data_IF_350183988733
#
_entry.id   IF_350183988733
#
_cell.length_a   1.000
_cell.length_b   1.000
_cell.length_c   1.000
_cell.angle_alpha   90.00
_cell.angle_beta   90.00
_cell.angle_gamma   90.00
#
_symmetry.space_group_name_H-M   'P 1'
#
loop_
_entity.id
_entity.type
_entity.pdbx_description
1 polymer ?
#
# COMPACT_ATOMS: atom_id res chain seq x y z
N UNK A 1 -4.86 20.94 -26.98
CA UNK A 1 -4.15 22.01 -27.66
C UNK A 1 -3.17 22.16 -26.67
N UNK A 2 -3.46 21.43 -25.56
CA UNK A 2 -2.76 21.69 -24.18
C UNK A 2 -1.33 20.83 -24.08
N UNK A 3 -0.81 20.03 -24.66
CA UNK A 3 0.44 18.98 -24.49
C UNK A 3 1.49 19.87 -25.99
N UNK A 4 0.56 21.05 -26.48
CA UNK A 4 1.39 21.73 -26.98
C UNK A 4 1.80 22.89 -26.37
N UNK A 5 1.35 23.33 -25.69
CA UNK A 5 1.75 24.69 -24.86
C UNK A 5 3.24 24.77 -24.40
N UNK A 6 3.67 26.16 -24.71
CA UNK A 6 5.16 26.81 -24.20
C UNK A 6 5.40 26.25 -23.00
N UNK A 7 4.41 26.35 -21.98
CA UNK A 7 4.24 26.00 -20.42
C UNK A 7 4.54 24.63 -20.31
N UNK A 8 6.05 24.35 -19.71
CA UNK A 8 5.78 22.54 -18.99
C UNK A 8 4.71 22.22 -18.01
N UNK A 9 4.19 23.19 -17.58
CA UNK A 9 3.14 22.76 -16.43
C UNK A 9 1.98 22.80 -16.54
N UNK A 10 1.63 23.41 -18.02
CA UNK A 10 0.24 22.97 -18.69
C UNK A 10 0.62 21.78 -19.49
N UNK A 11 1.82 21.43 -20.00
CA UNK A 11 1.65 20.54 -20.59
C UNK A 11 1.93 18.76 -20.01
N UNK A 12 2.57 19.16 -18.46
CA UNK A 12 2.70 18.41 -17.45
C UNK A 12 1.03 18.10 -16.72
N UNK A 13 0.16 18.79 -17.00
CA UNK A 13 -1.39 18.88 -15.95
C UNK A 13 -1.72 17.81 -17.24
N UNK A 14 -1.70 18.23 -18.51
CA UNK A 14 -2.51 17.90 -19.82
C UNK A 14 -2.11 16.22 -19.93
N UNK A 15 -0.65 15.90 -19.38
CA UNK A 15 -0.41 14.30 -19.66
C UNK A 15 -1.33 13.41 -18.60
N UNK A 16 -1.23 14.18 -17.29
CA UNK A 16 -2.15 13.32 -16.54
C UNK A 16 -3.73 13.40 -16.53
N UNK A 17 -4.33 14.11 -17.61
CA UNK A 17 -5.52 13.86 -17.37
C UNK A 17 -6.28 13.05 -19.15
N UNK A 18 -5.14 12.74 -19.29
CA UNK A 18 -5.49 11.84 -20.76
C UNK A 18 -5.99 10.86 -20.73
N UNK A 19 -6.00 10.05 -19.22
CA UNK A 19 -7.15 9.32 -18.88
C UNK A 19 -8.83 9.38 -18.78
N UNK A 20 -8.96 10.50 -19.08
CA UNK A 20 -10.04 11.56 -19.21
C UNK A 20 -10.69 11.99 -20.51
N UNK A 21 -9.91 11.89 -22.04
CA UNK A 21 -9.98 12.05 -22.78
C UNK A 21 -10.91 10.61 -23.28
N UNK A 22 -11.65 10.46 -24.65
CA UNK A 22 -12.42 9.15 -25.37
C UNK A 22 -11.35 8.78 -25.85
N UNK A 23 -11.30 7.13 -25.27
CA UNK A 23 -10.18 6.24 -25.34
C UNK A 23 -9.76 6.29 -26.91
N UNK A 24 -10.14 6.82 -28.26
CA UNK A 24 -9.77 7.07 -29.27
C UNK A 24 -8.82 7.45 -29.69
N UNK A 25 -8.85 8.44 -28.78
CA UNK A 25 -7.81 9.97 -28.68
C UNK A 25 -6.36 9.75 -28.35
N UNK A 26 -6.69 8.50 -27.04
CA UNK A 26 -5.67 8.57 -25.92
C UNK A 26 -3.98 8.16 -26.48
N UNK A 27 -4.49 7.04 -27.60
CA UNK A 27 -2.66 6.66 -27.86
C UNK A 27 -1.69 8.18 -28.80
N UNK A 28 -2.47 8.82 -29.62
CA UNK A 28 -2.14 9.84 -30.57
C UNK A 28 -1.87 10.95 -29.54
N UNK A 29 -2.33 11.05 -28.41
CA UNK A 29 -2.07 12.05 -27.45
C UNK A 29 -0.77 11.82 -27.00
N UNK A 30 -0.45 10.67 -26.41
CA UNK A 30 0.20 9.79 -25.19
C UNK A 30 1.69 10.20 -26.48
N UNK A 31 1.77 9.45 -27.23
CA UNK A 31 2.59 9.23 -28.68
C UNK A 31 2.94 10.87 -28.69
N UNK A 32 2.02 11.76 -28.44
CA UNK A 32 2.41 13.39 -28.79
C UNK A 32 3.40 13.47 -27.73
N UNK A 33 2.80 13.28 -26.64
CA UNK A 33 3.77 13.83 -25.44
C UNK A 33 5.38 12.80 -25.24
N UNK A 34 4.96 11.58 -25.41
CA UNK A 34 6.21 10.49 -25.25
C UNK A 34 7.29 11.02 -26.30
N UNK A 35 7.12 12.32 -27.21
CA UNK A 35 7.88 13.34 -28.24
C UNK A 35 8.24 14.53 -26.87
N UNK A 36 7.50 15.12 -26.15
CA UNK A 36 8.28 16.21 -25.48
C UNK A 36 9.34 16.83 -25.16
N UNK A 37 9.96 17.69 -25.09
CA UNK A 37 11.28 17.88 -24.83
C UNK A 37 12.05 17.68 -23.31
N UNK A 38 10.71 18.28 -22.41
CA UNK A 38 10.91 17.72 -20.83
C UNK A 38 10.45 16.17 -20.70
N UNK A 39 11.34 15.91 -19.76
CA UNK A 39 11.58 14.72 -19.27
C UNK A 39 10.21 14.46 -18.31
N UNK A 40 9.93 15.40 -17.71
CA UNK A 40 8.51 15.27 -16.47
C UNK A 40 7.92 14.93 -17.41
N UNK A 41 7.44 15.35 -18.38
CA UNK A 41 6.18 15.22 -19.13
C UNK A 41 6.34 14.25 -20.11
N UNK A 42 7.42 13.40 -20.39
CA UNK A 42 7.78 12.39 -21.56
C UNK A 42 7.29 11.46 -20.08
N UNK A 43 7.87 11.29 -18.96
CA UNK A 43 7.13 10.31 -18.01
C UNK A 43 5.75 10.32 -17.92
N UNK A 44 5.28 11.68 -17.50
CA UNK A 44 3.40 11.53 -17.38
C UNK A 44 3.01 11.12 -18.44
N UNK A 45 2.79 11.15 -19.83
CA UNK A 45 2.32 10.77 -20.70
C UNK A 45 2.63 9.11 -20.86
N UNK A 46 4.03 8.51 -20.40
CA UNK A 46 4.63 7.05 -20.29
C UNK A 46 3.42 6.26 -19.56
N UNK A 47 3.05 6.92 -18.27
CA UNK A 47 2.65 7.00 -17.34
C UNK A 47 0.48 6.01 -18.04
N UNK A 48 0.66 7.00 -18.42
CA UNK A 48 -0.95 6.65 -19.21
C UNK A 48 -0.99 5.76 -20.29
N UNK A 49 -0.07 5.18 -20.74
CA UNK A 49 0.07 4.03 -21.71
C UNK A 49 -0.60 3.42 -20.91
N UNK A 50 -1.26 2.63 -19.76
CA UNK A 50 -2.08 2.15 -19.15
C UNK A 50 -3.44 2.23 -19.71
N UNK A 51 -3.80 3.21 -20.12
CA UNK A 51 -5.20 3.64 -20.57
C UNK A 51 -5.27 3.76 -22.05
N UNK A 52 -4.20 3.51 -22.88
CA UNK A 52 -4.78 3.61 -24.56
C UNK A 52 -5.06 2.12 -24.69
N UNK A 53 -5.93 1.52 -25.77
CA UNK A 53 -6.10 0.88 -26.14
C UNK A 53 -5.32 -0.63 -26.02
N UNK A 54 -5.74 -1.34 -25.72
CA UNK A 54 -5.06 -2.60 -25.36
C UNK A 54 -4.07 -3.16 -26.59
N UNK A 55 -4.71 -3.20 -27.96
CA UNK A 55 -4.19 -3.38 -28.60
C UNK A 55 -2.64 -2.40 -29.15
N UNK A 56 -2.51 -1.63 -28.49
CA UNK A 56 -1.81 -0.55 -28.49
C UNK A 56 -0.63 0.12 -27.78
N UNK A 57 -0.96 -0.94 -26.59
CA UNK A 57 -0.23 -0.56 -25.50
C UNK A 57 1.66 -1.24 -25.72
N UNK A 58 1.02 -2.52 -26.01
CA UNK A 58 2.69 -2.51 -26.46
C UNK A 58 3.61 -2.69 -27.59
N UNK A 59 2.85 -1.63 -28.62
CA UNK A 59 3.54 -0.73 -29.30
C UNK A 59 4.81 0.87 -28.54
N UNK A 60 3.52 1.58 -27.44
CA UNK A 60 3.63 2.07 -26.66
C UNK A 60 5.15 2.12 -26.23
N UNK A 61 4.55 0.96 -25.59
CA UNK A 61 6.09 0.74 -24.59
C UNK A 61 7.43 0.15 -24.93
N UNK A 62 7.61 0.16 -26.40
CA UNK A 62 9.10 0.25 -26.65
C UNK A 62 9.76 1.40 -26.64
N UNK A 63 8.89 2.31 -26.19
CA UNK A 63 9.45 3.66 -26.36
C UNK A 63 9.68 4.33 -24.44
N UNK A 64 9.49 3.26 -23.84
CA UNK A 64 9.37 3.52 -22.10
C UNK A 64 10.68 3.06 -21.76
N UNK A 65 11.37 2.11 -22.53
CA UNK A 65 12.72 1.88 -21.65
C UNK A 65 13.75 3.13 -22.46
N UNK A 66 13.91 3.57 -23.22
CA UNK A 66 14.89 4.85 -23.39
C UNK A 66 14.13 5.62 -22.27
N UNK A 67 13.00 6.33 -22.82
CA UNK A 67 12.77 7.32 -21.66
C UNK A 67 13.24 7.15 -19.86
N UNK A 68 12.73 5.90 -19.71
CA UNK A 68 13.53 5.73 -18.40
C UNK A 68 15.15 5.22 -17.94
N UNK A 69 15.57 5.12 -19.12
CA UNK A 69 16.98 5.19 -19.17
C UNK A 69 17.77 6.64 -19.06
N UNK A 70 16.86 7.32 -20.05
CA UNK A 70 17.28 8.87 -19.59
C UNK A 70 16.64 9.60 -17.86
N UNK A 71 15.26 9.52 -17.89
CA UNK A 71 15.29 9.77 -16.56
C UNK A 71 16.04 9.12 -15.37
N UNK A 72 16.10 7.85 -15.72
CA UNK A 72 17.18 7.50 -14.34
C UNK A 72 18.66 8.22 -14.05
N UNK A 73 19.11 9.10 -15.86
CA UNK A 73 20.35 9.82 -15.49
C UNK A 73 20.15 11.50 -15.38
N UNK A 74 19.07 11.41 -15.05
CA UNK A 74 18.63 13.10 -14.90
C UNK A 74 18.95 13.54 -13.68
N UNK A 75 19.49 14.66 -13.91
CA UNK A 75 19.85 15.74 -12.72
C UNK A 75 19.22 16.03 -11.30
N UNK A 76 17.65 16.10 -12.07
CA UNK A 76 16.79 16.09 -10.87
C UNK A 76 16.77 14.36 -10.13
N UNK A 77 16.26 14.50 -9.21
CA UNK A 77 16.31 13.64 -7.96
C UNK A 77 14.84 13.21 -8.13
N UNK A 78 14.02 14.18 -7.96
CA UNK A 78 12.36 13.77 -8.42
C UNK A 78 12.36 12.97 -9.65
N UNK A 79 12.99 13.47 -10.75
CA UNK A 79 12.30 12.48 -12.05
C UNK A 79 13.21 11.54 -12.00
N UNK A 80 14.68 11.09 -11.56
CA UNK A 80 15.35 9.47 -11.21
C UNK A 80 14.43 9.14 -10.47
N UNK A 81 13.57 9.35 -9.16
CA UNK A 81 12.93 8.64 -8.52
C UNK A 81 11.26 8.29 -9.39
N UNK A 82 10.74 9.38 -9.76
CA UNK A 82 9.45 8.79 -10.63
C UNK A 82 9.86 7.60 -11.77
N UNK A 83 11.63 7.72 -12.24
CA UNK A 83 11.60 7.13 -13.25
C UNK A 83 12.20 5.53 -12.49
N UNK A 84 12.11 5.43 -11.49
CA UNK A 84 12.63 4.02 -10.71
C UNK A 84 11.18 3.39 -10.77
N UNK A 85 10.29 4.08 -10.00
CA UNK A 85 8.45 3.74 -9.77
C UNK A 85 8.58 3.05 -10.95
N UNK A 86 8.55 3.69 -12.12
CA UNK A 86 7.84 3.02 -13.57
C UNK A 86 8.73 2.32 -14.27
N UNK A 87 8.97 1.73 -13.48
CA UNK A 87 10.13 0.03 -14.54
C UNK A 87 9.31 -0.96 -14.34
N UNK A 88 8.54 -1.25 -13.91
CA UNK A 88 7.10 -2.19 -13.77
C UNK A 88 6.83 -1.89 -15.16
N UNK A 89 6.59 -0.65 -15.73
CA UNK A 89 5.39 -0.99 -16.28
C UNK A 89 6.74 -0.95 -18.15
N UNK A 90 7.45 -1.08 -18.25
CA UNK A 90 8.78 -1.35 -19.21
C UNK A 90 8.60 -2.71 -19.63
N UNK A 91 8.82 -3.25 -20.80
CA UNK A 91 8.72 -4.95 -21.37
C UNK A 91 10.05 -5.64 -20.39
N UNK A 92 9.33 -6.48 -19.89
CA UNK A 92 9.90 -7.56 -19.08
C UNK A 92 11.45 -7.54 -19.32
N UNK A 93 11.79 -7.41 -20.33
CA UNK A 93 13.37 -7.73 -21.02
C UNK A 93 14.27 -6.62 -20.68
N UNK A 94 13.33 -5.29 -20.56
CA UNK A 94 14.55 -4.45 -20.83
C UNK A 94 14.86 -3.89 -19.31
N UNK A 95 14.09 -4.68 -17.83
CA UNK A 95 13.79 -4.51 -16.61
C UNK A 95 14.89 -4.55 -15.68
N UNK A 96 16.05 -5.83 -15.99
CA UNK A 96 16.96 -5.75 -15.46
C UNK A 96 17.90 -5.06 -15.16
N UNK A 97 18.51 -4.53 -17.18
CA UNK A 97 19.29 -2.96 -17.24
C UNK A 97 18.64 -1.59 -16.46
N UNK A 98 17.48 -1.77 -16.29
CA UNK A 98 16.64 -0.44 -15.64
C UNK A 98 17.12 -0.80 -14.09
N UNK A 99 17.10 -2.19 -13.45
CA UNK A 99 17.26 -1.88 -12.30
C UNK A 99 18.72 -1.55 -11.68
N UNK A 100 19.44 -2.24 -12.74
CA UNK A 100 20.89 -2.32 -12.40
C UNK A 100 21.41 -0.71 -12.18
N UNK A 101 21.09 0.10 -13.55
CA UNK A 101 21.53 1.38 -13.37
C UNK A 101 21.09 2.00 -12.26
N UNK A 102 19.86 2.31 -11.51
CA UNK A 102 19.23 2.27 -10.42
C UNK A 102 19.52 2.13 -9.11
N UNK A 103 19.94 0.79 -9.37
CA UNK A 103 20.83 0.33 -7.68
C UNK A 103 22.57 0.96 -8.13
N UNK A 104 22.58 1.71 -8.74
CA UNK A 104 24.06 2.71 -8.53
C UNK A 104 24.02 3.68 -8.73
N UNK A 105 22.54 4.47 -8.34
CA UNK A 105 22.18 5.76 -8.42
C UNK A 105 22.85 6.46 -6.80
N UNK A 106 23.24 7.12 -7.10
CA UNK A 106 23.55 8.21 -5.72
C UNK A 106 22.89 8.38 -4.90
N UNK A 107 21.73 8.54 -4.72
CA UNK A 107 20.86 8.73 -4.13
C UNK A 107 19.66 7.46 -3.05
N UNK A 108 19.73 7.23 -2.10
CA UNK A 108 19.43 6.17 -1.78
C UNK A 108 17.84 5.92 -1.66
N UNK A 109 17.00 6.94 -1.59
CA UNK A 109 15.67 6.52 -2.20
C UNK A 109 15.62 6.14 -3.64
N UNK A 110 16.18 6.72 -4.49
CA UNK A 110 16.25 5.80 -6.04
C UNK A 110 16.63 4.68 -5.91
N UNK A 111 18.30 4.34 -4.83
CA UNK A 111 18.04 2.72 -5.25
C UNK A 111 17.53 2.35 -4.21
N UNK A 112 16.88 2.68 -2.95
CA UNK A 112 15.44 2.07 -2.72
C UNK A 112 14.69 1.30 -3.59
N UNK A 113 13.79 2.76 -4.63
CA UNK A 113 12.66 1.92 -5.42
C UNK A 113 13.00 0.95 -6.41
N UNK A 114 14.43 1.34 -6.79
CA UNK A 114 14.89 0.16 -7.45
C UNK A 114 14.98 -0.74 -7.12
N UNK A 115 15.37 -1.23 -5.96
CA UNK A 115 15.67 -2.52 -5.04
C UNK A 115 14.07 -3.25 -5.25
N UNK A 116 13.32 -2.72 -4.79
CA UNK A 116 11.89 -3.02 -4.83
C UNK A 116 10.91 -3.17 -6.21
N UNK A 117 11.96 -3.12 -7.51
CA UNK A 117 11.32 -3.18 -8.90
C UNK A 117 12.64 -4.62 -9.53
N UNK A 118 13.10 -5.63 -8.32
CA UNK A 118 13.59 -6.48 -8.91
C UNK A 118 12.37 -7.40 -9.11
N UNK A 119 11.49 -7.35 -8.18
CA UNK A 119 10.66 -8.54 -8.14
C UNK A 119 9.64 -8.66 -9.77
N UNK A 120 9.97 -7.50 -10.23
CA UNK A 120 9.08 -7.29 -11.84
C UNK A 120 10.59 -7.88 -12.92
N UNK A 121 11.77 -7.79 -12.57
CA UNK A 121 12.59 -8.48 -13.41
C UNK A 121 12.10 -10.03 -13.93
N UNK A 122 12.68 -9.91 -15.27
CA UNK A 122 12.75 -11.87 -15.02
C UNK A 122 12.76 -12.70 -14.40
N UNK A 123 12.79 -13.85 -13.63
CA UNK A 123 12.47 -14.75 -12.67
C UNK A 123 14.08 -15.27 -12.72
N UNK A 124 14.50 -15.35 -13.83
CA UNK A 124 15.95 -15.68 -14.06
C UNK A 124 17.23 -14.40 -13.04
N UNK A 125 16.45 -13.31 -13.26
CA UNK A 125 17.69 -12.16 -13.48
C UNK A 125 17.22 -12.26 -11.56
N UNK A 126 16.17 -12.34 -10.91
CA UNK A 126 16.08 -11.67 -9.67
C UNK A 126 17.15 -12.02 -8.64
N UNK A 127 17.83 -13.95 -8.73
CA UNK A 127 18.71 -13.88 -7.74
C UNK A 127 19.76 -13.06 -7.54
N UNK A 128 20.12 -12.17 -8.74
CA UNK A 128 21.65 -11.72 -8.83
C UNK A 128 21.34 -10.43 -8.98
N UNK A 129 20.61 -9.50 -8.87
CA UNK A 129 19.98 -8.06 -8.72
C UNK A 129 19.35 -8.40 -7.00
N UNK A 130 18.92 -9.35 -6.46
CA UNK A 130 18.54 -9.37 -5.40
C UNK A 130 20.13 -9.70 -4.26
N UNK A 131 21.22 -9.89 -5.01
CA UNK A 131 22.21 -10.39 -4.71
C UNK A 131 23.45 -8.83 -4.61
N UNK A 132 23.04 -8.11 -5.27
CA UNK A 132 23.51 -6.46 -6.24
C UNK A 132 23.30 -5.76 -5.04
N UNK A 133 21.88 -6.18 -4.64
CA UNK A 133 20.70 -5.20 -3.63
C UNK A 133 21.21 -5.34 -2.41
N UNK A 134 22.05 -6.64 -1.72
CA UNK A 134 22.05 -6.79 -0.36
C UNK A 134 23.23 -6.41 0.11
N UNK A 135 24.51 -5.95 -1.17
CA UNK A 135 25.49 -5.72 -1.08
C UNK A 135 25.30 -3.95 -0.64
N UNK A 136 24.47 -3.81 -1.17
CA UNK A 136 23.74 -2.32 -0.94
C UNK A 136 23.20 -2.10 0.80
N UNK A 137 23.00 -3.23 1.28
CA UNK A 137 22.13 -2.96 2.97
C UNK A 137 20.79 -3.45 2.79
N UNK A 138 19.93 -3.44 1.40
CA UNK A 138 19.08 -3.78 1.14
C UNK A 138 18.18 -5.30 1.38
N UNK A 139 17.83 -5.43 2.70
CA UNK A 139 17.02 -6.72 2.97
C UNK A 139 15.98 -7.35 2.24
N UNK A 140 15.77 -8.69 1.25
CA UNK A 140 14.73 -9.18 1.00
C UNK A 140 14.10 -9.99 2.24
N UNK A 141 12.41 -9.63 2.58
CA UNK A 141 12.20 -10.54 3.33
C UNK A 141 11.25 -11.55 2.37
N UNK A 142 11.34 -12.93 2.86
CA UNK A 142 10.51 -13.53 2.09
C UNK A 142 8.99 -12.95 2.59
N UNK A 143 8.44 -13.31 1.22
CA UNK A 143 6.77 -12.62 1.57
C UNK A 143 5.79 -13.67 2.03
N UNK A 144 6.26 -15.15 2.05
CA UNK A 144 5.46 -15.51 3.24
C UNK A 144 6.35 -15.85 4.50
N UNK A 145 6.64 -15.65 5.05
CA UNK A 145 7.70 -15.19 6.17
C UNK A 145 6.75 -13.87 6.68
N UNK A 146 7.48 -12.98 5.97
CA UNK A 146 6.24 -11.35 6.21
C UNK A 146 4.76 -12.06 6.41
N UNK A 147 4.20 -12.73 5.46
CA UNK A 147 2.48 -13.04 5.69
C UNK A 147 2.41 -13.41 7.03
N UNK A 148 3.07 -14.19 7.81
CA UNK A 148 2.79 -14.55 9.43
C UNK A 148 2.91 -13.14 10.10
N UNK A 149 4.20 -12.48 10.15
CA UNK A 149 4.50 -11.45 11.18
C UNK A 149 3.93 -10.22 11.66
N UNK A 150 3.07 -10.17 12.54
CA UNK A 150 2.77 -9.47 13.47
C UNK A 150 4.08 -8.71 14.12
N UNK A 151 4.53 -7.23 13.77
CA UNK A 151 5.47 -6.43 14.36
C UNK A 151 4.82 -6.15 15.76
N UNK A 152 3.77 -6.08 16.03
CA UNK A 152 3.21 -5.41 17.54
C UNK A 152 3.71 -6.19 18.73
N UNK A 153 4.44 -7.35 19.11
CA UNK A 153 5.22 -8.06 19.87
C UNK A 153 6.45 -7.84 19.72
N UNK A 154 7.21 -7.68 18.79
CA UNK A 154 8.47 -7.48 18.64
C UNK A 154 9.62 -6.97 19.93
N UNK A 155 9.17 -5.96 20.30
CA UNK A 155 9.74 -5.00 21.44
C UNK A 155 8.80 -5.50 23.04
N UNK A 156 8.52 -6.62 23.05
CA UNK A 156 8.19 -6.78 24.48
C UNK A 156 8.78 -8.32 25.30
N UNK A 157 9.19 -8.20 26.67
CA UNK A 157 9.93 -8.51 27.13
C UNK A 157 9.26 -10.23 27.31
N UNK A 158 10.06 -11.39 27.67
CA UNK A 158 9.73 -12.62 27.70
C UNK A 158 9.03 -12.83 29.03
N UNK A 159 7.83 -13.45 29.29
CA UNK A 159 6.94 -13.60 30.27
C UNK A 159 6.16 -12.67 30.95
N UNK A 160 5.91 -11.64 30.01
CA UNK A 160 4.99 -10.31 30.38
C UNK A 160 3.50 -11.12 30.31
N UNK A 161 2.69 -10.00 31.37
CA UNK A 161 1.36 -10.27 31.30
C UNK A 161 0.31 -8.82 30.56
N UNK A 162 0.92 -7.81 31.07
CA UNK A 162 0.79 -6.45 30.59
C UNK A 162 1.58 -5.92 30.63
N UNK A 163 1.32 -5.17 29.09
CA UNK A 163 2.35 -4.43 28.77
C UNK A 163 1.61 -2.85 27.81
N UNK A 164 1.90 -1.88 28.62
CA UNK A 164 1.64 -0.53 27.43
C UNK A 164 1.80 -0.42 26.51
N UNK A 165 1.46 -0.44 25.29
CA UNK A 165 1.60 0.47 23.85
C UNK A 165 2.23 1.17 23.91
N UNK A 166 3.32 2.37 23.89
CA UNK A 166 4.08 3.50 23.68
C UNK A 166 3.15 3.65 21.93
N UNK A 167 2.18 4.78 22.11
CA UNK A 167 1.80 5.37 20.77
C UNK A 167 1.20 6.74 21.57
N UNK A 168 0.64 7.59 20.39
CA UNK A 168 -0.27 8.43 20.71
C UNK A 168 -2.00 8.26 20.71
N UNK A 169 -2.59 9.15 21.53
CA UNK A 169 -4.28 8.72 21.26
C UNK A 169 -4.63 7.68 22.09
N UNK A 170 -4.88 6.57 22.54
CA UNK A 170 -5.76 5.99 23.35
C UNK A 170 -4.75 5.02 23.98
N UNK A 171 -5.47 4.51 25.22
CA UNK A 171 -3.92 3.66 25.95
C UNK A 171 -4.52 2.29 25.32
N UNK A 172 -3.52 1.38 24.14
CA UNK A 172 -3.42 0.22 23.95
C UNK A 172 -2.51 -0.46 24.86
N UNK A 173 -2.99 -1.58 25.45
CA UNK A 173 -2.87 -2.74 26.67
C UNK A 173 -2.53 -4.37 25.09
N UNK A 174 -1.30 -4.36 25.66
CA UNK A 174 -0.78 -5.84 25.31
C UNK A 174 -0.44 -6.85 26.11
N UNK A 175 -1.31 -7.75 25.80
CA UNK A 175 -1.36 -9.05 26.94
C UNK A 175 -0.38 -10.36 26.34
N UNK A 176 0.13 -10.55 27.27
CA UNK A 176 0.85 -12.07 27.02
C UNK A 176 -0.12 -13.23 27.98
N UNK A 177 1.45 -14.29 28.11
CA UNK A 177 0.97 -15.52 27.97
C UNK A 177 0.41 -16.32 27.19
N UNK A 178 -1.07 -17.10 27.32
CA UNK A 178 -1.98 -17.67 26.74
C UNK A 178 -2.95 -16.43 25.26
N UNK A 179 -2.79 -15.29 25.83
CA UNK A 179 -3.50 -14.52 24.80
C UNK A 179 -2.51 -13.70 24.31
N UNK A 180 -1.32 -13.99 24.28
CA UNK A 180 0.22 -13.21 23.49
C UNK A 180 -0.29 -13.65 22.14
N UNK A 181 -0.09 -12.62 21.03
CA UNK A 181 -0.53 -12.69 19.66
C UNK A 181 -1.96 -12.89 19.21
N UNK A 182 -3.01 -12.96 20.29
CA UNK A 182 -4.25 -13.08 20.18
C UNK A 182 -5.39 -12.00 20.35
N UNK A 183 -4.95 -11.03 21.40
CA UNK A 183 -6.07 -10.43 21.80
C UNK A 183 -5.32 -9.29 22.57
N UNK A 184 -5.11 -7.88 22.15
CA UNK A 184 -4.93 -6.40 23.16
C UNK A 184 -6.15 -6.13 23.57
N UNK A 185 -6.06 -4.98 24.35
CA UNK A 185 -6.72 -4.21 24.78
C UNK A 185 -6.58 -2.63 24.58
N UNK A 186 -8.09 -2.27 23.51
CA UNK A 186 -8.11 -0.92 23.69
C UNK A 186 -9.28 -0.05 24.85
N UNK A 187 -8.38 0.94 25.50
CA UNK A 187 -8.82 1.89 26.40
C UNK A 187 -9.25 2.93 25.91
N UNK A 188 -10.82 3.51 25.36
CA UNK A 188 -10.90 4.27 24.85
C UNK A 188 -12.56 4.79 24.91
N UNK A 189 -12.79 5.40 24.55
CA UNK A 189 -14.07 7.01 25.00
C UNK A 189 -15.33 5.86 24.88
N UNK A 190 -16.29 5.67 25.75
CA UNK A 190 -17.67 5.03 25.07
C UNK A 190 -18.40 5.37 23.77
N UNK A 191 -18.07 7.07 23.53
CA UNK A 191 -18.63 7.37 22.22
C UNK A 191 -17.87 6.74 20.64
N UNK A 192 -16.52 6.54 21.42
CA UNK A 192 -15.66 5.91 20.30
C UNK A 192 -15.61 4.78 20.00
N UNK A 193 -16.25 3.70 20.90
CA UNK A 193 -16.56 2.74 21.15
C UNK A 193 -17.91 2.53 20.06
N UNK A 194 -19.04 3.26 20.55
CA UNK A 194 -20.42 3.16 19.51
C UNK A 194 -20.17 3.27 17.97
N UNK A 195 -19.00 4.54 17.47
CA UNK A 195 -18.33 4.51 16.27
C UNK A 195 -17.99 2.94 15.63
N UNK A 196 -16.98 2.41 16.56
CA UNK A 196 -16.07 1.32 15.88
C UNK A 196 -17.02 0.11 16.18
N UNK A 197 -18.54 0.26 16.95
CA UNK A 197 -19.32 -0.88 17.19
C UNK A 197 -20.23 -1.03 15.38
N UNK A 198 -20.50 0.52 15.45
CA UNK A 198 -20.84 0.63 14.30
C UNK A 198 -20.37 0.38 12.89
N UNK A 199 -19.51 0.24 12.55
CA UNK A 199 -17.82 -0.16 11.78
C UNK A 199 -18.36 -1.95 12.01
N UNK A 200 -18.44 -2.58 12.82
CA UNK A 200 -17.90 -3.84 13.07
C UNK A 200 -19.32 -4.56 12.90
N UNK A 201 -20.45 -4.16 13.49
CA UNK A 201 -21.34 -4.82 13.31
C UNK A 201 -22.55 -4.71 12.06
N UNK A 202 -22.11 -3.72 11.25
CA UNK A 202 -23.10 -4.04 10.02
C UNK A 202 -22.73 -4.91 8.94
N UNK A 203 -22.42 -6.07 9.53
CA UNK A 203 -22.00 -7.21 8.56
C UNK A 203 -22.95 -7.02 6.92
N UNK A 204 -24.29 -7.18 7.06
CA UNK A 204 -24.72 -7.04 5.55
C UNK A 204 -24.28 -5.56 4.61
N UNK A 205 -24.01 -4.67 5.05
CA UNK A 205 -23.44 -3.24 4.42
C UNK A 205 -22.46 -3.63 4.18
N UNK A 206 -20.91 -4.19 4.75
CA UNK A 206 -19.68 -4.50 4.05
C UNK A 206 -19.98 -6.06 2.79
N UNK A 207 -20.88 -7.25 3.38
CA UNK A 207 -21.31 -8.05 2.31
C UNK A 207 -21.72 -6.91 0.66
N UNK A 208 -22.18 -6.46 0.91
CA UNK A 208 -22.64 -5.91 -0.39
C UNK A 208 -22.16 -5.07 -1.30
N UNK A 209 -20.70 -4.62 -0.02
CA UNK A 209 -19.22 -4.19 -0.78
C UNK A 209 -18.54 -5.05 -0.95
N UNK A 210 -18.90 -6.51 -1.45
CA UNK A 210 -18.22 -7.45 -1.76
C UNK A 210 -17.01 -7.84 -0.63
N UNK A 211 -17.20 -7.87 0.65
CA UNK A 211 -16.56 -8.12 1.81
C UNK A 211 -17.18 -9.88 2.39
N UNK A 212 -16.44 -10.91 2.27
CA UNK A 212 -16.82 -11.89 2.52
C UNK A 212 -17.28 -11.91 4.17
N UNK A 213 -16.48 -11.11 4.77
CA UNK A 213 -16.07 -10.43 6.58
C UNK A 213 -15.56 -9.54 6.74
N UNK A 214 -16.73 -8.51 7.60
CA UNK A 214 -16.36 -6.98 8.12
C UNK A 214 -14.78 -7.04 8.29
N UNK A 215 -14.26 -5.95 7.00
CA UNK A 215 -13.36 -5.72 7.02
C UNK A 215 -12.43 -4.55 8.07
N UNK A 216 -12.98 -5.03 9.28
CA UNK A 216 -12.89 -3.41 10.91
C UNK A 216 -12.53 -4.67 11.56
N UNK A 217 -11.41 -3.48 12.73
CA UNK A 217 -10.78 -4.61 13.67
C UNK A 217 -11.76 -5.18 14.82
N UNK A 218 -11.80 -6.51 14.93
CA UNK A 218 -12.82 -7.27 15.22
C UNK A 218 -12.81 -7.28 17.18
N UNK A 219 -14.29 -6.81 17.58
CA UNK A 219 -14.61 -7.03 18.83
C UNK A 219 -14.73 -8.33 19.60
N UNK A 220 -14.08 -8.60 20.37
CA UNK A 220 -14.03 -9.86 21.17
C UNK A 220 -14.84 -9.52 22.13
N UNK A 221 -14.56 -8.51 23.05
CA UNK A 221 -15.30 -8.26 24.22
C UNK A 221 -15.46 -6.76 24.45
N UNK A 222 -15.93 -6.45 25.67
CA UNK A 222 -15.88 -5.30 26.24
C UNK A 222 -16.31 -5.48 27.91
N UNK A 223 -15.49 -4.78 28.77
CA UNK A 223 -15.57 -4.10 29.85
C UNK A 223 -15.10 -3.18 30.38
N UNK A 224 -16.00 -2.53 31.14
CA UNK A 224 -16.07 -1.41 32.31
C UNK A 224 -14.38 -0.99 32.92
N UNK A 225 -14.08 0.22 32.61
CA UNK A 225 -12.93 0.77 33.29
C UNK A 225 -13.07 0.82 34.58
N UNK A 226 -11.82 1.22 35.58
CA UNK A 226 -11.83 1.79 36.79
C UNK A 226 -12.21 3.03 36.77
N UNK A 227 -11.48 3.81 35.31
CA UNK A 227 -12.48 5.16 35.25
C UNK A 227 -13.61 5.38 35.22
N UNK A 228 -15.05 4.20 35.44
CA UNK A 228 -16.20 4.55 35.04
C UNK A 228 -16.41 5.04 33.70
N UNK A 229 -18.03 6.33 33.34
CA UNK A 229 -17.96 6.42 32.40
C UNK A 229 -17.42 7.02 31.23
N UNK A 230 -15.99 7.43 31.60
CA UNK A 230 -15.04 8.18 30.56
C UNK A 230 -14.12 7.14 29.87
N UNK A 231 -14.17 6.21 30.19
CA UNK A 231 -13.22 4.62 29.33
C UNK A 231 -13.78 3.44 29.34
N UNK A 232 -13.95 2.70 28.58
CA UNK A 232 -13.99 1.60 28.37
C UNK A 232 -12.64 0.37 27.51
N UNK A 233 -13.04 -0.59 28.31
CA UNK A 233 -11.87 -1.32 27.92
C UNK A 233 -12.72 -2.61 26.36
N UNK A 234 -11.82 -2.09 25.06
CA UNK A 234 -12.18 -2.91 24.09
C UNK A 234 -11.26 -4.53 24.01
N UNK A 235 -11.72 -5.28 24.37
CA UNK A 235 -10.79 -6.91 23.79
C UNK A 235 -10.78 -6.91 22.28
N UNK A 236 -9.74 -6.66 21.39
CA UNK A 236 -9.93 -6.92 20.24
C UNK A 236 -8.58 -7.99 19.86
N UNK A 237 -9.02 -8.69 18.79
CA UNK A 237 -8.18 -9.80 18.01
C UNK A 237 -7.02 -9.61 17.30
N UNK A 238 -6.15 -9.78 17.82
CA UNK A 238 -4.93 -9.29 16.93
C UNK A 238 -4.82 -10.38 15.24
N UNK A 239 -4.99 -9.37 14.14
CA UNK A 239 -5.01 -9.79 12.87
C UNK A 239 -3.28 -10.01 12.81
N UNK A 240 -3.45 -11.48 12.70
CA UNK A 240 -2.00 -12.22 12.23
C UNK A 240 -1.44 -11.55 10.70
N UNK A 241 -0.63 -10.56 10.90
CA UNK A 241 0.01 -10.55 9.52
C UNK A 241 0.24 -8.89 9.50
N UNK A 242 1.43 -8.71 8.15
CA UNK A 242 1.81 -7.35 8.25
C UNK A 242 1.18 -6.49 8.51
N UNK A 243 1.64 -4.88 8.21
CA UNK A 243 1.00 -3.99 7.72
C UNK A 243 1.24 -3.64 6.31
N UNK A 244 -0.04 -2.74 5.55
CA UNK A 244 0.17 -2.51 4.29
C UNK A 244 1.69 -1.81 3.91
N UNK A 245 1.54 -0.76 4.59
CA UNK A 245 2.72 -0.30 4.69
C UNK A 245 4.36 -1.01 4.64
N UNK A 246 4.24 -2.35 5.72
CA UNK A 246 5.50 -3.03 5.62
C UNK A 246 5.35 -4.14 4.28
N UNK A 247 4.13 -4.55 4.01
CA UNK A 247 3.91 -5.29 3.09
C UNK A 247 4.53 -4.52 1.57
N UNK A 248 4.39 -3.48 1.37
CA UNK A 248 4.50 -2.47 0.08
C UNK A 248 6.01 -2.46 0.30
N UNK A 249 6.75 -2.03 1.49
CA UNK A 249 7.95 -1.73 1.45
C UNK A 249 8.68 -3.25 1.08
N UNK A 250 8.08 -4.23 1.48
CA UNK A 250 8.98 -5.45 1.07
C UNK A 250 8.58 -6.13 -0.58
N UNK A 251 7.42 -5.80 -0.79
CA UNK A 251 6.66 -6.11 -2.39
C UNK A 251 5.65 -5.98 -2.73
N UNK A 252 5.45 -5.59 -4.37
CA UNK A 252 4.35 -5.39 -4.64
C UNK A 252 2.67 -6.41 -5.36
N UNK A 253 3.45 -7.73 -4.38
CA UNK A 253 2.29 -8.46 -4.58
C UNK A 253 0.89 -8.39 -4.33
N UNK A 254 -0.15 -8.13 -5.00
CA UNK A 254 -1.08 -7.82 -4.56
C UNK A 254 -2.01 -6.70 -4.59
N UNK A 255 -0.70 -5.83 -5.10
CA UNK A 255 -1.13 -4.31 -4.52
C UNK A 255 -2.39 -3.73 -5.41
N UNK A 256 -3.17 -3.53 -6.42
CA UNK A 256 -3.77 -3.54 -6.79
C UNK A 256 -5.14 -3.93 -5.95
N UNK A 257 -4.90 -4.93 -5.76
CA UNK A 257 -6.54 -5.98 -4.83
C UNK A 257 -6.15 -5.29 -3.60
N UNK A 258 -5.05 -4.97 -2.95
CA UNK A 258 -5.02 -4.30 -1.71
C UNK A 258 -5.36 -2.90 -1.46
N UNK A 259 -4.87 -2.08 -2.77
CA UNK A 259 -5.92 -0.91 -2.88
C UNK A 259 -7.41 -0.59 -3.16
N UNK A 260 -7.36 -1.61 -3.83
CA UNK A 260 -8.83 -1.60 -4.08
C UNK A 260 -9.89 -1.67 -3.00
N UNK A 261 -9.30 -2.78 -1.92
CA UNK A 261 -9.88 -3.19 -1.47
C UNK A 261 -9.92 -2.04 0.19
N UNK A 262 -8.41 -1.27 0.51
CA UNK A 262 -8.48 -0.15 1.37
C UNK A 262 -9.21 1.08 0.45
N UNK A 263 -9.81 1.03 -1.15
CA UNK A 263 -10.80 2.35 -1.08
C UNK A 263 -11.96 2.39 -0.65
N UNK A 264 -12.14 0.82 -0.70
CA UNK A 264 -13.79 0.37 -0.53
C UNK A 264 -13.95 0.39 0.59
N UNK A 265 -12.99 0.00 1.67
CA UNK A 265 -13.20 0.32 3.12
C UNK A 265 -13.34 1.54 3.31
N UNK A 266 -12.40 2.66 3.04
CA UNK A 266 -12.51 4.19 3.13
C UNK A 266 -14.02 4.58 2.64
N UNK A 267 -14.30 4.19 1.52
CA UNK A 267 -15.26 4.80 0.89
C UNK A 267 -16.68 4.31 1.86
N UNK A 268 -16.68 2.99 2.81
CA UNK A 268 -17.57 2.47 3.20
C UNK A 268 -17.65 2.98 4.46
N UNK A 269 -16.55 3.40 5.65
CA UNK A 269 -16.29 4.18 6.70
C UNK A 269 -17.27 5.48 6.27
N UNK A 270 -16.84 6.19 5.34
CA UNK A 270 -17.88 6.97 4.86
C UNK A 270 -19.12 7.27 4.48
N UNK A 271 -19.37 6.23 3.98
CA UNK A 271 -21.12 5.93 3.94
C UNK A 271 -21.87 5.90 5.10
N UNK A 272 -21.03 4.98 6.17
CA UNK A 272 -21.57 4.59 7.69
C UNK A 272 -21.55 5.93 8.07
N UNK A 273 -20.93 6.89 7.88
CA UNK A 273 -20.38 8.33 8.29
C UNK A 273 -19.64 8.18 9.85
N UNK A 274 -18.85 7.07 9.77
CA UNK A 274 -17.87 7.35 10.40
C UNK A 274 -16.24 7.87 10.42
N UNK A 275 -16.03 8.38 11.03
CA UNK A 275 -14.40 9.24 10.49
C UNK A 275 -13.38 8.37 11.61
N UNK A 276 -12.51 8.11 11.06
CA UNK A 276 -11.17 6.87 11.84
C UNK A 276 -10.73 7.88 12.61
N UNK A 277 -10.33 8.74 12.21
CA UNK A 277 -8.84 9.85 12.85
C UNK A 277 -8.26 10.20 12.46
N UNK A 278 -7.29 8.73 12.04
CA UNK A 278 -5.79 8.98 11.87
C UNK A 278 -5.69 7.93 10.84
N UNK A 279 -6.09 7.83 9.37
CA UNK A 279 -6.25 6.35 8.10
C UNK A 279 -4.97 6.73 7.64
N UNK A 280 -4.35 5.66 7.90
CA UNK A 280 -2.71 5.31 6.99
C UNK A 280 -2.80 3.68 6.78
N UNK A 281 -1.35 3.85 6.16
CA UNK A 281 -1.28 2.23 5.45
C UNK A 281 -0.88 1.19 6.82
N UNK A 282 -0.57 1.96 7.84
CA UNK A 282 0.26 1.11 9.41
C UNK A 282 -0.69 0.83 9.58
N UNK A 283 -2.25 1.53 9.46
CA UNK A 283 -3.69 1.58 10.48
C UNK A 283 -4.30 -0.06 9.33
N UNK A 284 -3.96 -0.41 7.97
CA UNK A 284 -4.16 -1.34 7.58
C UNK A 284 -3.56 -2.49 7.30
N UNK A 285 -3.94 -3.99 8.11
CA UNK A 285 -3.14 -5.03 8.07
C UNK A 285 -3.82 -6.24 7.10
N UNK A 286 -3.03 -7.06 6.58
CA UNK A 286 -3.58 -8.24 5.82
C UNK A 286 -3.15 -9.16 6.79
N UNK A 287 -4.60 -9.81 6.34
CA UNK A 287 -4.34 -11.54 6.39
C UNK A 287 -4.25 -12.22 5.48
N UNK A 288 -3.58 -13.28 5.49
CA UNK A 288 -3.14 -14.28 4.74
C UNK A 288 -3.78 -15.90 4.34
N UNK A 289 -4.70 -16.08 3.97
CA UNK A 289 -5.27 -17.48 4.18
C UNK A 289 -3.89 -18.49 4.57
N UNK A 290 -4.15 -19.82 4.85
CA UNK A 290 -3.10 -20.42 5.57
C UNK A 290 -3.42 -21.58 4.79
N UNK A 291 -2.25 -22.56 4.03
CA UNK A 291 -1.89 -23.69 3.68
C UNK A 291 -2.52 -24.60 4.74
N UNK A 292 -2.92 -26.22 4.32
CA UNK A 292 -2.73 -27.03 5.54
C UNK A 292 -1.32 -27.19 6.16
N UNK A 293 -0.33 -26.89 5.88
CA UNK A 293 1.32 -26.68 6.61
C UNK A 293 1.43 -25.86 7.24
N UNK A 294 0.18 -25.00 6.96
CA UNK A 294 0.42 -23.70 8.06
C UNK A 294 0.93 -22.37 7.89
N UNK A 295 1.62 -22.36 5.95
CA UNK A 295 2.41 -21.38 5.39
C UNK A 295 0.96 -20.22 5.27
N UNK A 296 1.44 -19.33 4.59
CA UNK A 296 0.47 -18.08 3.65
C UNK A 296 0.39 -18.48 2.51
N UNK A 297 -1.07 -18.43 2.31
CA UNK A 297 -1.04 -18.84 0.93
C UNK A 297 -1.24 -17.67 -0.04
N UNK A 298 -0.19 -17.34 -0.85
CA UNK A 298 -0.06 -16.17 -1.34
C UNK A 298 -0.80 -16.35 -2.64
N UNK A 299 -1.18 -17.47 -3.20
CA UNK A 299 -1.90 -18.18 -4.65
C UNK A 299 -2.82 -17.17 -4.80
N UNK A 300 -4.00 -16.53 -3.95
CA UNK A 300 -4.69 -15.46 -3.60
C UNK A 300 -4.38 -14.24 -3.01
N UNK A 301 -5.12 -13.24 -3.26
CA UNK A 301 -4.80 -11.96 -2.29
C UNK A 301 -5.46 -12.23 -1.27
N UNK A 302 -4.70 -11.41 -0.18
CA UNK A 302 -4.78 -10.77 1.31
C UNK A 302 -6.32 -10.65 1.40
N UNK A 303 -6.83 -10.83 2.53
CA UNK A 303 -8.24 -9.61 3.00
C UNK A 303 -7.33 -8.60 4.01
N UNK A 304 -7.95 -7.42 3.61
CA UNK A 304 -7.38 -6.16 3.90
C UNK A 304 -8.11 -5.97 5.20
N UNK A 305 -7.89 -5.55 6.53
CA UNK A 305 -8.39 -4.62 7.37
C UNK A 305 -7.77 -3.71 7.71
N UNK A 306 -8.79 -2.47 8.18
CA UNK A 306 -8.90 -1.08 8.78
C UNK A 306 -8.64 -1.95 10.66
N UNK A 307 -7.40 -1.21 10.98
CA UNK A 307 -7.11 -1.22 12.13
C UNK A 307 -6.86 -0.10 13.26
N UNK A 308 -7.58 -0.24 14.73
CA UNK A 308 -7.36 1.63 15.68
C UNK A 308 -7.57 2.55 15.17
N UNK A 309 -9.18 1.73 15.77
CA UNK A 309 -10.47 3.01 15.74
C UNK A 309 -10.32 3.66 17.31
N UNK A 310 -9.25 4.24 17.46
CA UNK A 310 -9.60 4.73 19.34
C UNK A 310 -9.54 6.05 18.87
N UNK A 311 -9.51 6.97 18.00
CA UNK A 311 -10.47 8.18 17.42
C UNK A 311 -10.96 8.08 16.75
N UNK A 312 -12.09 7.08 16.47
CA UNK A 312 -13.09 7.20 15.39
C UNK A 312 -14.39 7.90 16.01
N UNK A 313 -15.05 8.65 15.35
CA UNK A 313 -16.22 9.25 16.00
C UNK A 313 -16.92 9.54 14.42
N UNK A 314 -18.69 9.43 14.89
CA UNK A 314 -18.92 9.56 14.06
C UNK A 314 -19.16 10.94 13.55
N UNK A 315 -19.15 11.18 12.52
CA UNK A 315 -19.41 12.46 11.39
C UNK A 315 -20.51 13.00 11.63
N UNK A 316 -20.98 14.47 11.92
CA UNK A 316 -22.39 14.78 11.54
C UNK A 316 -22.37 15.00 9.77
N UNK A 317 -23.90 14.97 9.42
CA UNK A 317 -24.41 15.08 8.11
C UNK A 317 -23.77 16.16 8.10
N UNK A 318 -23.36 16.73 6.71
CA UNK A 318 -23.09 17.70 6.32
C UNK A 318 -24.08 18.42 5.46
#
# INVERSE_FOLDING_TARGET
MGLKDQAVSVRHNCAEMIQYTPESERTRLIETGLKDQDISVRLSCAQMIQYAPESEQEALKKHLAGILKMGLKDQDIYVRDYSAQMIQYASESERTELIEMGLKDQDEYVRRNCAQMIQYAPESEQKGLKEQARVLGYEFVDPHDLALQTPLYKKTPQGFLRKQFEKTGSGTTLLGGELKERVIVRSIEPQTLMSWKEAFENREFWKKKGFEIVPVEPIVGIKPSKKGIKEVHVFTRVIPGPSVAKWEEATSLWRNEIETQKKTIIEGLAELKIEHGHLHDGNFVLYFHRTPDGKADLSKPPMVYVIDFDQAVSSPSK
#
